data_IF_866308911628
#
_entry.id   IF_866308911628
#
_cell.length_a   1.000
_cell.length_b   1.000
_cell.length_c   1.000
_cell.angle_alpha   90.00
_cell.angle_beta   90.00
_cell.angle_gamma   90.00
#
_symmetry.space_group_name_H-M   'P 1'
#
loop_
_entity.id
_entity.type
_entity.pdbx_description
1 polymer ?
#
# COMPACT_ATOMS: atom_id res chain seq x y z
N UNK A 1 -10.36 14.08 0.35
CA UNK A 1 -9.64 15.47 0.38
C UNK A 1 -8.42 15.14 0.42
N UNK A 2 -7.33 15.46 -0.09
CA UNK A 2 -6.25 15.68 -0.29
C UNK A 2 -5.41 16.43 1.30
N UNK A 3 -4.79 15.51 2.18
CA UNK A 3 -3.99 16.19 3.27
C UNK A 3 -2.62 17.35 2.79
N UNK A 4 -2.44 18.19 3.45
CA UNK A 4 -1.20 18.94 2.60
C UNK A 4 -0.44 19.40 4.01
N UNK A 5 0.47 19.54 4.55
CA UNK A 5 1.55 19.99 5.44
C UNK A 5 1.89 21.31 4.99
N UNK A 6 2.23 22.35 6.35
CA UNK A 6 2.65 23.47 5.64
C UNK A 6 3.82 24.04 6.92
N UNK A 7 4.90 23.87 6.92
CA UNK A 7 5.84 24.85 7.34
C UNK A 7 7.08 25.77 6.70
N UNK A 8 6.73 27.00 7.25
CA UNK A 8 7.29 27.88 6.75
C UNK A 8 9.10 28.10 6.91
N UNK A 9 9.02 27.38 8.03
CA UNK A 9 10.42 27.46 8.20
C UNK A 9 11.23 25.66 8.01
N UNK A 10 12.83 26.31 7.17
CA UNK A 10 13.43 25.05 6.73
C UNK A 10 13.76 24.00 7.40
N UNK A 11 13.38 24.74 9.06
CA UNK A 11 14.31 23.72 9.69
C UNK A 11 13.04 22.58 10.36
N UNK A 12 11.86 23.27 10.45
CA UNK A 12 10.72 22.37 10.24
C UNK A 12 10.53 21.94 8.95
N UNK A 13 10.52 21.94 7.51
CA UNK A 13 10.41 21.02 6.88
C UNK A 13 11.05 19.96 7.07
N UNK A 14 12.58 19.71 7.25
CA UNK A 14 13.35 18.86 7.80
C UNK A 14 13.06 18.07 8.77
N UNK A 15 12.33 18.90 9.65
CA UNK A 15 11.90 17.92 10.56
C UNK A 15 10.88 16.94 10.38
N UNK A 16 9.54 17.50 9.65
CA UNK A 16 9.13 16.62 9.39
C UNK A 16 9.09 15.70 8.58
N UNK A 17 9.99 15.85 7.38
CA UNK A 17 10.45 14.94 6.41
C UNK A 17 11.11 13.48 6.93
N UNK A 18 11.66 14.24 8.65
CA UNK A 18 12.06 12.58 9.43
C UNK A 18 11.41 12.14 10.40
N UNK A 19 9.92 12.62 10.15
CA UNK A 19 8.98 11.34 10.92
C UNK A 19 8.33 10.90 9.94
N UNK A 20 8.29 9.27 10.16
CA UNK A 20 7.72 8.37 8.97
C UNK A 20 6.06 8.83 8.59
N UNK A 21 5.63 8.92 9.45
CA UNK A 21 3.85 9.49 9.83
C UNK A 21 3.56 10.63 8.45
N UNK A 22 4.87 11.57 8.22
CA UNK A 22 4.74 12.59 7.56
C UNK A 22 5.50 12.18 6.34
N UNK A 23 5.83 11.28 6.11
CA UNK A 23 7.43 11.41 4.87
C UNK A 23 6.84 10.87 3.62
N UNK A 24 5.28 10.47 3.59
CA UNK A 24 4.00 10.41 2.73
C UNK A 24 3.37 11.41 2.15
N UNK A 25 3.18 13.12 3.03
CA UNK A 25 2.71 13.75 2.96
C UNK A 25 3.19 15.13 2.40
N UNK A 26 2.72 15.51 1.42
CA UNK A 26 3.55 17.08 0.59
C UNK A 26 3.46 17.90 1.55
N UNK A 27 4.89 18.38 1.94
CA UNK A 27 5.00 19.45 2.75
C UNK A 27 5.53 20.99 2.01
N UNK A 28 4.36 21.77 2.08
CA UNK A 28 4.90 23.02 1.17
C UNK A 28 5.43 24.16 1.82
N UNK A 29 6.30 25.19 1.22
CA UNK A 29 6.27 25.98 2.43
C UNK A 29 5.39 27.07 2.41
N UNK A 30 4.38 27.00 2.19
CA UNK A 30 3.42 28.60 2.74
C UNK A 30 1.86 27.73 2.51
N UNK A 31 1.14 28.59 3.13
CA UNK A 31 -0.31 28.07 3.12
C UNK A 31 -0.68 28.38 1.43
N UNK A 32 -0.26 29.71 1.07
CA UNK A 32 -0.35 29.80 -1.00
C UNK A 32 0.34 29.19 -1.55
N UNK A 33 1.38 28.40 -1.41
CA UNK A 33 2.00 27.52 -2.15
C UNK A 33 0.96 25.87 -2.35
N UNK A 34 0.90 25.59 -1.01
CA UNK A 34 -0.29 24.48 -0.60
C UNK A 34 -1.66 24.63 -1.42
N UNK A 35 -2.32 25.91 -1.52
CA UNK A 35 -3.67 25.91 -1.99
C UNK A 35 -3.42 26.41 -3.59
N UNK A 36 -2.11 26.62 -4.07
CA UNK A 36 -2.06 26.00 -5.60
C UNK A 36 -1.54 25.16 -6.01
N UNK A 37 -1.13 24.07 -5.22
CA UNK A 37 -0.82 22.82 -5.24
C UNK A 37 -2.44 21.72 -5.49
N UNK A 38 -3.25 22.40 -4.85
CA UNK A 38 -4.81 21.94 -4.95
C UNK A 38 -5.41 21.60 -6.30
N UNK A 39 -4.79 22.99 -7.27
CA UNK A 39 -5.29 22.68 -8.31
C UNK A 39 -4.36 22.01 -9.67
N UNK A 40 -3.59 21.50 -8.53
CA UNK A 40 -2.53 20.81 -9.80
C UNK A 40 -2.53 19.51 -8.66
N UNK A 41 -3.42 18.51 -8.66
CA UNK A 41 -2.66 17.88 -7.94
C UNK A 41 -1.99 16.57 -8.49
N UNK A 42 -0.23 16.25 -8.16
CA UNK A 42 0.64 15.56 -8.56
C UNK A 42 -0.30 14.11 -8.65
N UNK A 43 0.41 13.83 -10.51
CA UNK A 43 0.73 12.31 -10.80
C UNK A 43 -0.29 11.24 -10.02
N UNK A 44 -0.78 10.85 -10.69
CA UNK A 44 -1.81 9.68 -9.18
C UNK A 44 -2.02 8.52 -10.66
N UNK A 45 -1.23 7.78 -10.48
CA UNK A 45 -1.41 6.07 -11.33
C UNK A 45 -2.00 5.50 -10.33
N UNK A 46 -3.39 4.97 -11.19
CA UNK A 46 -3.99 3.71 -10.00
C UNK A 46 -4.54 2.30 -10.72
N UNK A 47 -4.07 1.08 -10.57
CA UNK A 47 -4.91 0.00 -11.63
C UNK A 47 -5.31 -0.77 -10.58
N UNK A 48 -6.59 -1.66 -10.85
CA UNK A 48 -7.26 -2.92 -9.54
C UNK A 48 -7.79 -4.10 -10.43
N UNK A 49 -7.36 -5.09 -9.76
CA UNK A 49 -7.67 -6.31 -10.39
C UNK A 49 -8.58 -6.72 -8.92
N UNK A 50 -9.67 -7.56 -9.86
CA UNK A 50 -10.50 -8.02 -8.71
C UNK A 50 -10.26 -9.64 -8.89
N UNK A 51 -9.78 -10.69 -7.52
CA UNK A 51 -9.60 -11.81 -8.02
C UNK A 51 -10.58 -12.87 -7.35
N UNK A 52 -10.90 -14.19 -8.50
CA UNK A 52 -11.29 -15.18 -7.53
C UNK A 52 -11.32 -15.67 -6.04
N UNK A 53 -12.21 -15.83 -5.42
CA UNK A 53 -11.24 -16.92 -3.85
C UNK A 53 -10.97 -17.89 -4.20
N UNK A 54 -9.92 -17.94 -4.83
CA UNK A 54 -9.20 -19.45 -5.22
C UNK A 54 -7.75 -19.48 -5.26
N UNK A 55 -6.69 -20.59 -5.40
CA UNK A 55 -5.37 -20.45 -5.31
C UNK A 55 -4.64 -19.52 -7.17
N UNK A 56 -6.06 -19.53 -8.16
CA UNK A 56 -5.12 -19.10 -9.36
C UNK A 56 -5.45 -17.53 -9.22
N UNK A 57 -5.62 -16.67 -7.89
CA UNK A 57 -5.41 -15.70 -7.53
C UNK A 57 -3.81 -15.04 -7.37
N UNK A 58 -3.23 -15.49 -6.61
CA UNK A 58 -1.68 -15.23 -6.33
C UNK A 58 -1.24 -15.26 -8.15
N UNK A 59 -1.46 -15.98 -8.88
CA UNK A 59 -0.84 -15.89 -10.27
C UNK A 59 -1.46 -14.89 -10.58
N UNK A 60 -2.56 -14.54 -10.52
CA UNK A 60 -2.73 -13.37 -11.10
C UNK A 60 -2.78 -11.93 -10.66
N UNK A 61 -2.51 -12.14 -9.58
CA UNK A 61 -2.17 -10.98 -9.27
C UNK A 61 -0.67 -10.56 -9.30
N UNK A 62 0.47 -11.65 -9.19
CA UNK A 62 1.97 -11.62 -9.70
C UNK A 62 1.54 -11.22 -11.01
N UNK A 63 1.28 -11.28 -11.79
CA UNK A 63 0.76 -11.13 -13.71
C UNK A 63 0.38 -9.73 -13.74
N UNK A 64 -0.33 -9.26 -13.48
CA UNK A 64 -1.54 -7.69 -12.44
C UNK A 64 -0.13 -6.77 -12.18
N UNK A 65 0.85 -6.83 -11.40
CA UNK A 65 1.58 -6.50 -10.61
C UNK A 65 2.94 -6.34 -11.46
N UNK A 66 3.69 -7.09 -12.33
CA UNK A 66 4.31 -7.38 -13.42
C UNK A 66 4.19 -6.40 -14.25
N UNK A 67 3.01 -6.62 -15.23
CA UNK A 67 2.25 -5.64 -16.47
C UNK A 67 2.41 -4.36 -15.78
N UNK A 68 1.80 -3.95 -14.67
CA UNK A 68 1.52 -2.53 -14.22
C UNK A 68 2.78 -1.46 -14.22
N UNK A 69 3.95 -2.19 -13.49
CA UNK A 69 5.05 -1.92 -13.04
C UNK A 69 5.98 -1.48 -14.28
N UNK A 70 5.79 -2.55 -15.37
CA UNK A 70 6.40 -2.26 -16.48
C UNK A 70 5.68 -0.89 -17.26
N UNK A 71 4.65 -0.98 -17.50
CA UNK A 71 3.30 0.07 -18.26
C UNK A 71 4.04 0.83 -17.19
N UNK A 72 4.16 1.70 -16.16
CA UNK A 72 4.67 2.63 -15.29
C UNK A 72 5.93 3.17 -15.11
N UNK A 73 6.91 2.27 -15.76
CA UNK A 73 8.02 2.10 -15.94
C UNK A 73 8.81 2.59 -13.79
N UNK A 74 8.43 1.20 -13.77
CA UNK A 74 8.74 0.83 -12.02
C UNK A 74 9.06 -0.32 -11.47
N UNK A 75 10.00 -0.58 -12.81
CA UNK A 75 10.32 -2.12 -12.53
C UNK A 75 11.19 -2.66 -11.93
N UNK A 76 11.72 -1.51 -11.42
CA UNK A 76 12.73 -2.14 -9.66
C UNK A 76 12.02 -2.10 -8.53
N UNK A 77 11.00 -1.36 -8.46
CA UNK A 77 9.77 -2.29 -7.56
C UNK A 77 9.23 -3.51 -7.46
N UNK A 78 9.01 -4.28 -8.73
CA UNK A 78 8.09 -5.08 -9.15
C UNK A 78 8.46 -6.48 -8.16
N UNK A 79 9.54 -6.70 -8.03
CA UNK A 79 10.16 -8.06 -7.00
C UNK A 79 9.63 -7.88 -6.00
N UNK A 80 9.20 -6.50 -5.35
CA UNK A 80 9.17 -6.25 -3.64
C UNK A 80 7.78 -6.24 -3.89
N UNK A 81 6.91 -5.43 -4.87
CA UNK A 81 5.29 -5.30 -5.08
C UNK A 81 4.67 -6.88 -5.50
N UNK A 82 5.26 -7.84 -6.00
CA UNK A 82 4.91 -9.13 -6.12
C UNK A 82 5.49 -9.88 -4.59
N UNK A 83 6.01 -9.77 -3.77
CA UNK A 83 6.03 -10.20 -2.79
C UNK A 83 4.99 -9.76 -1.87
N UNK A 84 4.92 -8.49 -1.89
CA UNK A 84 3.93 -8.15 -0.82
C UNK A 84 2.54 -8.32 -1.31
N UNK A 85 2.36 -8.44 -2.31
CA UNK A 85 0.90 -8.92 -3.22
C UNK A 85 0.29 -10.58 -3.18
N UNK A 86 1.50 -11.05 -2.96
CA UNK A 86 1.44 -12.34 -2.66
C UNK A 86 1.41 -12.89 -1.25
N UNK A 87 1.62 -12.21 -0.02
CA UNK A 87 1.37 -12.30 1.22
C UNK A 87 0.21 -11.92 1.50
N UNK A 88 0.03 -10.76 0.99
CA UNK A 88 -1.58 -9.69 1.22
C UNK A 88 -2.59 -11.14 0.77
N UNK A 89 -2.44 -11.70 -0.62
CA UNK A 89 -3.58 -12.38 -0.97
C UNK A 89 -3.62 -13.26 -0.50
N UNK A 90 -2.58 -14.48 -0.44
CA UNK A 90 -2.51 -15.61 0.63
C UNK A 90 -3.38 -15.48 1.95
N UNK A 91 -3.01 -14.53 2.64
CA UNK A 91 -3.46 -13.85 3.92
C UNK A 91 -4.92 -14.00 3.84
N UNK A 92 -5.89 -13.20 2.78
CA UNK A 92 -6.88 -12.79 2.10
C UNK A 92 -7.75 -14.09 2.14
N UNK A 93 -7.30 -15.35 1.40
CA UNK A 93 -7.67 -16.18 1.07
C UNK A 93 -7.54 -17.24 2.34
N UNK A 94 -6.48 -17.21 3.06
CA UNK A 94 -6.15 -18.29 4.46
C UNK A 94 -7.21 -18.02 5.65
N UNK A 95 -7.51 -16.66 5.27
CA UNK A 95 -8.25 -16.35 6.60
C UNK A 95 -10.06 -15.61 6.52
N UNK A 96 -10.25 -15.11 5.33
CA UNK A 96 -11.37 -14.78 4.91
C UNK A 96 -12.19 -15.75 3.80
N UNK A 97 -13.32 -15.51 4.08
CA UNK A 97 -14.21 -16.15 2.34
C UNK A 97 -13.94 -15.10 1.48
N UNK A 98 -13.56 -13.89 1.52
CA UNK A 98 -13.64 -12.99 0.62
C UNK A 98 -13.18 -13.21 -0.72
N UNK A 99 -13.60 -12.37 -1.59
CA UNK A 99 -12.96 -12.28 -3.01
C UNK A 99 -11.76 -11.18 -2.78
N UNK A 100 -10.78 -11.41 -3.30
CA UNK A 100 -9.46 -10.32 -2.83
C UNK A 100 -9.33 -9.34 -3.75
N UNK A 101 -9.82 -7.98 -3.97
CA UNK A 101 -9.05 -7.00 -4.78
C UNK A 101 -8.25 -6.71 -4.57
N UNK A 102 -7.71 -6.57 -5.67
CA UNK A 102 -6.27 -5.63 -5.86
C UNK A 102 -5.85 -4.20 -5.95
N UNK A 103 -5.16 -3.35 -5.39
CA UNK A 103 -4.79 -1.95 -5.85
C UNK A 103 -3.29 -1.83 -6.00
N UNK A 104 -3.01 -1.53 -6.77
CA UNK A 104 -1.77 -0.66 -7.22
C UNK A 104 -1.76 0.85 -7.55
N UNK A 105 -1.43 1.49 -6.63
CA UNK A 105 -0.96 2.87 -6.59
C UNK A 105 0.30 3.16 -6.84
N UNK A 106 0.52 4.14 -7.83
CA UNK A 106 2.07 5.22 -7.86
C UNK A 106 1.53 6.42 -7.76
N UNK A 107 1.77 7.39 -6.33
CA UNK A 107 1.92 8.60 -6.43
C UNK A 107 3.11 9.43 -5.51
N UNK A 108 3.92 10.39 -6.13
CA UNK A 108 4.99 11.19 -5.71
C UNK A 108 6.17 9.99 -5.92
N UNK A 109 6.43 9.07 -6.92
CA UNK A 109 7.23 7.69 -6.83
C UNK A 109 6.92 7.03 -5.60
N UNK A 110 6.35 6.92 -5.11
CA UNK A 110 5.85 5.97 -4.07
C UNK A 110 4.71 4.73 -4.36
N UNK A 111 5.33 3.42 -4.64
CA UNK A 111 4.14 2.53 -4.89
C UNK A 111 3.92 1.93 -3.69
N UNK A 112 2.36 1.93 -4.06
CA UNK A 112 1.66 1.57 -2.59
C UNK A 112 0.94 0.18 -3.56
N UNK A 113 0.85 -1.37 -2.32
CA UNK A 113 0.11 -2.09 -3.08
C UNK A 113 -0.75 -2.66 -1.65
N UNK A 114 -2.34 -2.31 -2.50
CA UNK A 114 -3.36 -3.01 -1.11
C UNK A 114 -3.86 -3.93 -1.59
N UNK A 115 -4.52 -4.44 -0.70
CA UNK A 115 -5.36 -5.80 -0.76
C UNK A 115 -6.70 -5.39 0.16
N UNK A 116 -7.94 -5.43 -0.55
CA UNK A 116 -8.95 -5.49 0.06
C UNK A 116 -10.43 -6.73 0.25
N UNK A 117 -10.65 -7.04 1.36
CA UNK A 117 -11.17 -7.96 1.85
C UNK A 117 -12.42 -7.05 2.32
N UNK A 118 -13.56 -8.06 2.63
CA UNK A 118 -14.75 -8.01 3.27
C UNK A 118 -15.65 -8.36 4.94
N UNK A 119 -14.01 -8.85 5.13
CA UNK A 119 -14.17 -9.24 6.73
C UNK A 119 -13.32 -7.97 7.46
N UNK A 120 -14.02 -7.39 8.21
CA UNK A 120 -13.90 -6.07 9.08
C UNK A 120 -12.95 -6.83 10.40
N UNK A 121 -12.83 -7.90 10.38
CA UNK A 121 -11.44 -7.91 11.12
C UNK A 121 -10.39 -7.73 11.10
N UNK A 122 -9.39 -7.20 12.43
CA UNK A 122 -8.07 -6.24 12.28
C UNK A 122 -7.06 -7.67 11.35
N UNK A 123 -6.55 -7.90 11.02
CA UNK A 123 -5.03 -8.30 10.28
C UNK A 123 -4.79 -9.01 11.67
N UNK A 124 -4.74 -10.48 11.93
CA UNK A 124 -4.28 -11.06 13.04
C UNK A 124 -2.70 -10.99 12.95
N UNK A 125 -2.01 -10.30 13.74
CA UNK A 125 -0.81 -10.48 13.73
C UNK A 125 -0.15 -11.19 15.11
N UNK A 126 0.13 -12.12 14.98
CA UNK A 126 0.70 -13.44 15.70
C UNK A 126 2.15 -13.73 15.71
N UNK A 127 2.81 -13.60 16.22
CA UNK A 127 4.10 -14.10 16.24
C UNK A 127 4.35 -15.34 15.91
N UNK A 128 5.60 -15.44 15.46
CA UNK A 128 5.66 -16.62 14.38
C UNK A 128 6.11 -18.24 15.35
N UNK A 129 5.59 -18.86 15.45
CA UNK A 129 5.37 -20.03 16.34
C UNK A 129 6.46 -21.45 15.46
N UNK A 130 7.00 -22.41 15.95
CA UNK A 130 7.71 -22.85 15.00
C UNK A 130 6.46 -23.70 14.26
N UNK A 131 6.52 -23.86 12.85
CA UNK A 131 5.65 -24.99 12.24
C UNK A 131 4.51 -24.10 12.10
N UNK A 132 4.29 -22.76 11.97
CA UNK A 132 3.43 -22.05 10.43
C UNK A 132 4.54 -21.88 9.43
N UNK A 133 3.66 -21.62 8.46
CA UNK A 133 4.11 -21.15 7.22
C UNK A 133 3.35 -20.03 6.74
N UNK A 134 2.40 -19.80 7.07
CA UNK A 134 1.30 -18.64 6.78
C UNK A 134 2.25 -17.21 7.74
N UNK A 135 2.46 -17.39 9.06
CA UNK A 135 2.64 -16.60 10.10
C UNK A 135 4.23 -15.59 9.61
N UNK A 136 4.54 -15.81 8.34
CA UNK A 136 6.07 -15.24 7.90
C UNK A 136 5.79 -14.09 6.66
N UNK A 137 4.53 -13.83 6.44
CA UNK A 137 4.03 -12.94 5.47
C UNK A 137 4.18 -11.40 6.06
N UNK A 138 3.27 -11.50 6.88
CA UNK A 138 3.88 -9.94 7.17
C UNK A 138 5.25 -9.61 8.11
N UNK A 139 5.66 -10.27 8.47
CA UNK A 139 7.46 -10.13 8.59
C UNK A 139 8.05 -9.90 7.74
N UNK A 140 7.51 -10.13 6.46
CA UNK A 140 8.30 -10.05 4.89
C UNK A 140 8.12 -8.57 4.64
N UNK A 141 6.48 -8.37 4.63
CA UNK A 141 6.29 -7.42 4.26
C UNK A 141 6.70 -6.14 5.37
N UNK A 142 7.18 -6.21 6.62
CA UNK A 142 7.18 -5.61 7.58
C UNK A 142 9.34 -4.82 6.80
N UNK A 143 9.51 -6.02 6.45
CA UNK A 143 11.63 -5.88 5.91
C UNK A 143 11.28 -5.20 4.70
N UNK A 144 10.52 -5.05 3.61
CA UNK A 144 10.35 -4.45 2.53
C UNK A 144 9.62 -3.46 1.98
N UNK A 145 8.80 -3.04 3.34
CA UNK A 145 7.96 -1.74 2.42
C UNK A 145 8.27 -0.53 3.61
N UNK A 146 8.74 -0.12 3.10
CA UNK A 146 8.81 1.46 3.85
C UNK A 146 7.87 1.82 5.14
N UNK A 147 6.48 1.51 4.99
CA UNK A 147 5.75 1.70 5.85
C UNK A 147 4.13 0.71 5.42
N UNK A 148 3.61 0.09 6.15
CA UNK A 148 2.35 -0.69 6.08
C UNK A 148 1.36 -0.06 7.14
N UNK A 149 0.12 -1.25 6.76
CA UNK A 149 -0.86 -0.97 7.92
C UNK A 149 -1.87 -1.61 7.20
N UNK A 150 -3.04 -1.33 8.13
CA UNK A 150 -4.46 -1.71 7.71
C UNK A 150 -5.76 -0.94 8.00
N UNK A 151 -6.48 -0.35 7.42
CA UNK A 151 -7.60 0.42 7.61
C UNK A 151 -9.05 -0.35 7.27
N UNK A 152 -9.85 0.25 7.99
CA UNK A 152 -11.67 -0.05 7.08
C UNK A 152 -11.89 0.42 6.14
N UNK A 153 -13.09 -0.19 5.35
CA UNK A 153 -13.35 0.11 4.12
C UNK A 153 -14.92 0.79 4.31
N UNK A 154 -15.42 1.61 3.42
CA UNK A 154 -16.67 2.05 3.49
C UNK A 154 -17.92 1.04 3.07
N UNK A 155 -17.45 -0.32 2.40
CA UNK A 155 -18.58 -1.39 2.37
C UNK A 155 -18.25 -2.35 3.55
N UNK A 156 -17.54 -2.24 4.70
CA UNK A 156 -17.55 -2.39 5.66
C UNK A 156 -16.83 -3.89 6.53
N UNK A 157 -15.62 -3.95 5.30
CA UNK A 157 -14.26 -4.65 5.14
C UNK A 157 -12.95 -3.97 5.54
N UNK A 158 -12.00 -5.01 5.32
CA UNK A 158 -10.67 -3.54 5.15
C UNK A 158 -9.80 -3.46 3.81
N UNK A 159 -8.72 -3.08 3.89
CA UNK A 159 -7.36 -2.87 3.11
C UNK A 159 -6.43 -2.88 4.25
N UNK A 160 -5.30 -3.95 3.81
CA UNK A 160 -3.92 -4.28 3.84
C UNK A 160 -3.32 -3.53 3.11
N UNK A 161 -2.60 -2.99 3.36
CA UNK A 161 -1.48 -2.33 2.14
C UNK A 161 -0.06 -1.98 3.05
N UNK A 162 0.77 -1.71 1.50
CA UNK A 162 2.24 -1.45 1.88
C UNK A 162 3.02 -0.82 0.96
N UNK A 163 3.82 0.65 1.59
CA UNK A 163 4.15 1.47 0.60
C UNK A 163 5.91 1.14 0.32
N UNK A 164 6.32 0.94 -0.85
CA UNK A 164 7.59 0.49 -1.15
C UNK A 164 8.55 1.47 -1.81
#
# INVERSE_FOLDING_TARGET
>A
MPLLLVAGRAEHRRMLDRYEACAHLPVHPSVSAAAAAVGRPPPRRVARLTLPNDLVSARLARAFILRTCAEWDEVGKALDAVTVVNELVENTLLHTYSAPSVRLELRHGLLTVAVYDDDPAPPLMVPPTPGTTGRRGLVLIDRLAAVWGCSPTRSGGKAVWAVL
#
